data_IF_922685725855
#
_entry.id   IF_922685725855
#
_cell.length_a   1.000
_cell.length_b   1.000
_cell.length_c   1.000
_cell.angle_alpha   90.00
_cell.angle_beta   90.00
_cell.angle_gamma   90.00
#
_symmetry.space_group_name_H-M   'P 1'
#
loop_
_entity.id
_entity.type
_entity.pdbx_description
1 polymer ?
#
# COMPACT_ATOMS: atom_id res chain seq x y z
N UNK A 1 3.54 16.20 -10.46
CA UNK A 1 5.06 16.78 -9.33
C UNK A 1 5.65 15.27 -9.09
N UNK A 2 6.63 14.59 -9.82
CA UNK A 2 7.32 13.75 -9.52
C UNK A 2 8.49 13.76 -8.11
N UNK A 3 8.18 13.30 -7.04
CA UNK A 3 9.43 13.43 -5.75
C UNK A 3 9.96 12.29 -5.94
N UNK A 4 11.24 12.21 -6.08
CA UNK A 4 12.40 10.79 -5.66
C UNK A 4 12.89 11.27 -4.74
N UNK A 5 13.12 10.47 -3.52
CA UNK A 5 14.31 10.31 -2.70
C UNK A 5 14.56 9.00 -2.18
N UNK A 6 15.63 8.87 -1.40
CA UNK A 6 15.89 7.42 -0.94
C UNK A 6 15.13 6.76 -0.40
N UNK A 7 14.06 7.28 0.20
CA UNK A 7 12.91 6.45 0.66
C UNK A 7 11.64 6.21 0.07
N UNK A 8 11.57 6.63 -0.73
CA UNK A 8 10.32 6.37 -1.42
C UNK A 8 10.05 7.13 -2.65
N UNK A 9 9.31 6.27 -3.83
CA UNK A 9 9.28 7.49 -5.08
C UNK A 9 7.52 7.71 -5.01
N UNK A 10 6.93 9.18 -5.33
CA UNK A 10 6.28 9.82 -5.63
C UNK A 10 5.64 10.75 -6.58
N UNK A 11 4.25 10.09 -7.43
CA UNK A 11 3.94 10.79 -8.40
C UNK A 11 2.09 11.43 -7.96
N UNK A 12 1.81 12.48 -8.28
CA UNK A 12 1.39 13.24 -7.94
C UNK A 12 0.28 13.38 -8.78
N UNK A 13 -1.54 12.69 -8.54
CA UNK A 13 -2.38 12.38 -9.83
C UNK A 13 -1.66 11.75 -11.20
N UNK A 14 -0.69 10.74 -10.73
CA UNK A 14 -0.14 9.49 -11.77
C UNK A 14 -1.61 8.86 -12.33
N UNK A 15 -2.69 8.76 -11.76
CA UNK A 15 -3.78 7.67 -12.34
C UNK A 15 -5.07 8.87 -12.67
N UNK A 16 -5.60 9.24 -13.85
CA UNK A 16 -6.34 9.77 -13.69
C UNK A 16 -8.18 9.88 -13.33
N UNK A 17 -8.56 10.85 -12.34
CA UNK A 17 -9.63 10.08 -11.39
C UNK A 17 -10.85 9.60 -12.13
N UNK A 18 -11.05 9.85 -13.45
CA UNK A 18 -12.26 8.75 -14.12
C UNK A 18 -11.78 7.25 -13.87
N UNK A 19 -10.25 6.96 -14.33
CA UNK A 19 -9.78 6.04 -14.05
C UNK A 19 -9.27 5.27 -12.26
N UNK A 20 -9.51 6.01 -11.64
CA UNK A 20 -9.96 6.31 -10.18
C UNK A 20 -11.11 5.78 -9.77
N UNK A 21 -11.98 6.37 -10.18
CA UNK A 21 -13.42 6.43 -9.86
C UNK A 21 -13.95 4.87 -10.59
N UNK A 22 -13.19 4.37 -11.97
CA UNK A 22 -13.70 3.08 -12.47
C UNK A 22 -13.12 1.65 -11.45
N UNK A 23 -11.31 2.38 -11.04
CA UNK A 23 -11.22 1.08 -10.28
C UNK A 23 -12.24 1.60 -8.75
N UNK A 24 -12.47 1.92 -8.46
CA UNK A 24 -13.51 2.27 -6.72
C UNK A 24 -14.86 1.37 -7.41
N UNK A 25 -15.41 1.80 -8.22
CA UNK A 25 -17.01 0.70 -8.63
C UNK A 25 -16.62 -0.76 -8.94
N UNK A 26 -15.30 -1.18 -9.55
CA UNK A 26 -14.72 -2.50 -9.82
C UNK A 26 -14.77 -3.05 -8.56
N UNK A 27 -13.79 -2.47 -7.49
CA UNK A 27 -13.51 -2.67 -6.43
C UNK A 27 -14.96 -2.85 -5.14
N UNK A 28 -15.70 -2.01 -5.55
CA UNK A 28 -16.73 -2.44 -4.47
C UNK A 28 -17.89 -3.18 -5.21
N UNK A 29 -17.66 -3.55 -6.49
CA UNK A 29 -18.19 -4.99 -6.90
C UNK A 29 -17.82 -6.14 -6.37
N UNK A 30 -17.12 -6.34 -5.78
CA UNK A 30 -16.09 -7.34 -5.32
C UNK A 30 -16.75 -7.63 -3.76
N UNK A 31 -16.55 -8.86 -3.72
CA UNK A 31 -17.32 -9.35 -2.12
C UNK A 31 -15.86 -8.94 -1.09
N UNK A 32 -15.97 -8.43 -0.21
CA UNK A 32 -14.90 -7.97 1.07
C UNK A 32 -15.39 -8.84 1.57
N UNK A 33 -13.92 -8.86 2.10
CA UNK A 33 -13.35 -9.47 3.48
C UNK A 33 -12.94 -8.93 4.69
N UNK A 34 -12.86 -9.07 5.72
CA UNK A 34 -12.08 -7.99 6.94
C UNK A 34 -10.65 -8.18 6.47
N UNK A 35 -10.04 -6.97 6.40
CA UNK A 35 -8.70 -6.39 6.42
C UNK A 35 -7.99 -7.43 7.73
N UNK A 36 -7.20 -8.48 7.39
CA UNK A 36 -6.23 -9.19 8.41
C UNK A 36 -4.61 -8.45 7.96
N UNK A 37 -4.15 -8.93 9.18
CA UNK A 37 -2.51 -8.86 8.94
C UNK A 37 -2.27 -10.02 8.89
N UNK A 38 -0.75 -10.13 8.21
CA UNK A 38 -0.61 -11.70 7.87
C UNK A 38 0.84 -12.40 9.21
N UNK A 39 0.38 -11.74 9.87
CA UNK A 39 1.25 -12.12 11.13
C UNK A 39 0.33 -12.63 12.34
N UNK A 40 -0.52 -13.52 11.74
CA UNK A 40 -1.16 -14.34 13.01
C UNK A 40 -0.28 -15.86 13.44
N UNK A 41 0.26 -15.43 14.87
CA UNK A 41 0.86 -16.51 15.06
C UNK A 41 0.03 -18.19 14.85
N UNK A 42 0.37 -19.22 14.85
CA UNK A 42 -0.51 -20.36 15.33
C UNK A 42 -0.81 -20.68 16.07
N UNK A 43 -0.01 -20.21 17.59
CA UNK A 43 -0.75 -20.46 18.44
C UNK A 43 -1.56 -19.69 19.33
N UNK A 44 -2.44 -18.50 18.72
CA UNK A 44 -3.03 -17.36 19.13
C UNK A 44 -4.69 -18.69 18.76
N UNK A 45 -5.67 -18.24 19.55
CA UNK A 45 -7.16 -18.95 19.54
C UNK A 45 -7.63 -17.84 18.16
N UNK A 46 -8.09 -18.34 17.94
CA UNK A 46 -9.66 -17.31 16.56
C UNK A 46 -10.32 -16.13 17.45
N UNK A 47 -10.40 -15.86 18.93
CA UNK A 47 -10.73 -14.77 19.79
C UNK A 47 -9.65 -13.98 19.34
N UNK A 48 -8.44 -14.51 19.76
CA UNK A 48 -7.27 -13.44 20.58
C UNK A 48 -6.64 -13.06 18.78
N UNK A 49 -6.88 -14.05 17.83
CA UNK A 49 -6.32 -13.56 16.47
C UNK A 49 -7.35 -12.31 16.03
N UNK A 50 -8.71 -12.36 16.30
CA UNK A 50 -9.70 -11.68 15.57
C UNK A 50 -9.19 -10.00 16.44
N UNK A 51 -8.98 -9.85 17.91
CA UNK A 51 -8.65 -9.32 18.94
C UNK A 51 -7.34 -8.25 18.04
N UNK A 52 -6.45 -9.53 17.99
CA UNK A 52 -5.32 -8.95 17.30
C UNK A 52 -5.15 -7.82 16.15
N UNK A 53 -5.53 -8.71 15.28
CA UNK A 53 -5.81 -8.37 14.00
C UNK A 53 -6.91 -6.97 14.44
N UNK A 54 -8.02 -6.40 14.77
CA UNK A 54 -8.75 -5.34 14.83
C UNK A 54 -8.31 -4.41 15.90
N UNK A 55 -7.25 -4.67 16.33
CA UNK A 55 -6.57 -3.46 17.15
C UNK A 55 -5.31 -2.71 16.18
N UNK A 56 -4.95 -3.28 15.30
CA UNK A 56 -3.80 -3.25 14.35
C UNK A 56 -4.24 -2.65 13.25
N UNK A 57 -5.36 -3.27 12.51
CA UNK A 57 -6.39 -2.71 11.22
C UNK A 57 -7.83 -2.86 11.30
N UNK A 58 -8.12 -1.88 10.72
CA UNK A 58 -9.77 -2.00 10.98
C UNK A 58 -10.12 -1.18 9.26
N UNK A 59 -10.61 -2.25 8.43
CA UNK A 59 -11.09 -2.40 7.29
C UNK A 59 -11.51 -3.24 5.92
N UNK A 60 -12.18 -2.84 5.09
CA UNK A 60 -12.56 -4.16 4.33
C UNK A 60 -11.68 -3.86 3.29
N UNK A 61 -11.52 -5.31 2.50
CA UNK A 61 -10.42 -5.60 1.53
C UNK A 61 -10.85 -6.51 0.19
N UNK A 62 -11.04 -6.39 -0.99
CA UNK A 62 -11.53 -6.84 -1.67
C UNK A 62 -9.72 -7.60 -2.81
N UNK A 63 -9.81 -8.25 -3.11
CA UNK A 63 -8.55 -8.85 -4.45
C UNK A 63 -8.90 -9.10 -5.54
N UNK A 64 -7.75 -8.08 -6.34
CA UNK A 64 -8.37 -7.67 -7.77
C UNK A 64 -7.32 -8.58 -8.55
N UNK A 65 -7.49 -9.31 -9.41
CA UNK A 65 -6.66 -10.03 -10.16
C UNK A 65 -6.98 -9.60 -12.15
N UNK A 66 -7.51 -8.39 -11.95
CA UNK A 66 -8.15 -8.31 -13.50
C UNK A 66 -6.97 -7.73 -14.20
N UNK A 67 -6.72 -7.98 -15.16
CA UNK A 67 -5.09 -7.59 -16.09
C UNK A 67 -5.05 -6.41 -16.50
N UNK A 68 -6.22 -5.54 -16.35
CA UNK A 68 -6.07 -4.14 -17.20
C UNK A 68 -5.40 -2.96 -15.95
N UNK A 69 -5.81 -3.70 -14.67
CA UNK A 69 -5.31 -2.81 -13.57
C UNK A 69 -3.67 -3.21 -13.65
N UNK A 70 -2.88 -4.27 -13.98
CA UNK A 70 -1.58 -4.38 -13.96
C UNK A 70 -0.81 -4.03 -14.86
N UNK A 71 -1.74 -3.76 -15.86
CA UNK A 71 -1.29 -3.45 -17.47
C UNK A 71 -1.18 -1.73 -17.14
N UNK A 72 -2.28 -1.04 -16.17
CA UNK A 72 -2.13 0.31 -15.85
C UNK A 72 -0.70 0.41 -14.78
N UNK A 73 -0.47 -0.26 -13.65
CA UNK A 73 0.04 -0.22 -12.43
C UNK A 73 1.69 -0.52 -12.84
N UNK A 74 1.71 -1.85 -13.43
CA UNK A 74 3.13 -2.21 -13.53
C UNK A 74 4.33 -1.42 -14.58
N UNK A 75 3.66 -0.44 -15.38
CA UNK A 75 5.03 0.33 -15.92
C UNK A 75 4.87 1.55 -15.26
N UNK A 76 4.48 2.23 -14.08
CA UNK A 76 4.53 2.92 -13.23
C UNK A 76 5.84 2.62 -11.99
N UNK A 77 5.04 1.29 -11.51
CA UNK A 77 6.28 0.74 -10.76
C UNK A 77 7.68 0.19 -11.21
N UNK A 78 7.75 0.00 -12.26
CA UNK A 78 8.72 -0.44 -12.97
C UNK A 78 9.82 0.49 -13.22
N UNK A 79 8.95 1.91 -13.78
CA UNK A 79 9.97 3.29 -14.03
C UNK A 79 10.17 3.78 -12.78
N UNK A 80 9.43 3.79 -11.48
CA UNK A 80 10.14 3.99 -10.35
C UNK A 80 11.31 3.21 -9.96
N UNK A 81 11.17 2.08 -10.18
CA UNK A 81 11.98 0.83 -9.85
C UNK A 81 13.48 0.92 -10.76
N UNK A 82 13.31 1.81 -11.67
CA UNK A 82 14.70 1.89 -12.78
C UNK A 82 15.04 3.36 -13.13
N UNK A 83 14.27 4.14 -12.32
CA UNK A 83 14.64 5.98 -12.50
C UNK A 83 16.26 5.81 -11.96
N UNK A 84 16.86 6.95 -11.80
CA UNK A 84 18.01 7.06 -11.43
C UNK A 84 18.33 7.28 -9.86
N UNK A 85 17.37 7.02 -8.93
CA UNK A 85 17.32 6.92 -7.67
C UNK A 85 16.75 5.75 -7.54
N UNK A 86 16.30 4.85 -7.99
CA UNK A 86 15.23 3.97 -8.01
C UNK A 86 15.94 2.84 -7.46
N UNK A 87 15.39 1.59 -7.10
CA UNK A 87 15.95 0.72 -6.42
C UNK A 87 16.73 -0.79 -7.16
N UNK A 88 16.84 -0.37 -8.61
CA UNK A 88 16.83 -1.10 -9.68
C UNK A 88 16.77 -3.13 -9.07
N UNK A 89 15.68 -3.28 -8.65
CA UNK A 89 15.97 -4.76 -8.29
C UNK A 89 14.97 -5.86 -9.62
N UNK A 90 15.41 -6.91 -9.86
CA UNK A 90 14.81 -7.75 -10.85
C UNK A 90 13.81 -8.53 -10.43
N UNK A 91 12.96 -7.20 -10.45
CA UNK A 91 11.08 -8.04 -10.00
C UNK A 91 10.60 -9.20 -11.16
N UNK A 92 10.43 -10.60 -10.11
CA UNK A 92 10.11 -11.42 -10.66
C UNK A 92 8.56 -11.69 -10.92
N UNK A 93 7.63 -10.91 -9.78
CA UNK A 93 6.06 -11.08 -9.38
C UNK A 93 5.35 -9.71 -9.18
N UNK A 94 4.39 -9.80 -9.24
CA UNK A 94 3.66 -8.72 -9.22
C UNK A 94 2.24 -9.44 -8.48
N UNK A 95 1.91 -9.24 -6.78
CA UNK A 95 0.67 -9.95 -6.12
C UNK A 95 -0.01 -9.27 -6.82
N UNK A 96 -1.54 -10.12 -6.28
CA UNK A 96 -2.51 -9.65 -6.60
C UNK A 96 -2.73 -8.01 -6.08
N UNK A 97 -3.77 -6.87 -6.67
CA UNK A 97 -3.80 -6.17 -6.48
C UNK A 97 -5.18 -5.75 -5.07
N UNK A 98 -4.89 -5.62 -3.92
CA UNK A 98 -5.47 -5.24 -2.55
C UNK A 98 -6.26 -3.91 -2.89
N UNK A 99 -7.72 -4.00 -3.15
CA UNK A 99 -8.45 -3.16 -3.10
C UNK A 99 -9.09 -2.58 -1.78
N UNK A 100 -8.43 -1.69 -0.88
CA UNK A 100 -8.55 -1.42 0.51
C UNK A 100 -9.98 -0.28 0.79
N UNK A 101 -11.11 -0.55 1.66
CA UNK A 101 -12.09 0.80 1.74
C UNK A 101 -11.46 0.79 3.55
N UNK A 102 -11.75 1.73 3.75
CA UNK A 102 -11.39 2.60 5.40
C UNK A 102 -13.35 3.16 5.17
N UNK A 103 -13.66 2.70 6.13
CA UNK A 103 -14.66 3.33 7.53
C UNK A 103 -14.93 4.53 8.40
N UNK A 104 -15.39 5.16 8.70
CA UNK A 104 -15.27 5.88 9.62
C UNK A 104 -14.63 5.29 10.59
N UNK A 105 -13.19 5.40 11.25
CA UNK A 105 -12.61 5.22 12.52
C UNK A 105 -11.37 4.16 11.76
N UNK A 106 -11.91 3.73 10.37
CA UNK A 106 -10.94 2.92 9.97
C UNK A 106 -9.67 3.24 10.21
N UNK A 107 -8.72 2.40 10.13
CA UNK A 107 -6.91 2.40 10.54
C UNK A 107 -6.44 1.11 9.83
N UNK A 108 -5.08 1.03 9.81
CA UNK A 108 -4.10 0.25 10.06
C UNK A 108 -2.41 0.95 10.61
N UNK A 109 -3.08 0.19 11.12
CA UNK A 109 -1.46 0.93 12.16
C UNK A 109 -0.15 0.38 12.09
N UNK A 110 0.82 0.98 12.61
CA UNK A 110 2.18 0.46 12.02
C UNK A 110 2.54 -1.02 11.80
N UNK A 111 3.16 -1.35 10.67
CA UNK A 111 3.26 -2.71 10.40
C UNK A 111 4.49 -2.46 9.04
N UNK A 112 5.31 -3.76 8.88
CA UNK A 112 6.02 -3.95 7.85
C UNK A 112 5.20 -4.64 6.76
N UNK A 113 5.84 -4.21 5.05
CA UNK A 113 5.25 -4.74 4.62
C UNK A 113 6.41 -6.10 3.90
N UNK A 114 7.32 -6.20 4.35
CA UNK A 114 8.21 -7.14 3.90
C UNK A 114 7.75 -8.83 4.54
N UNK A 115 7.50 -9.70 3.36
CA UNK A 115 6.81 -10.48 3.28
C UNK A 115 7.74 -11.86 2.83
N UNK A 116 8.03 -12.49 3.17
CA UNK A 116 9.17 -13.63 2.58
C UNK A 116 8.37 -15.10 2.20
N UNK A 117 8.40 -15.10 1.02
CA UNK A 117 7.82 -16.31 0.81
C UNK A 117 8.41 -17.95 0.68
N UNK A 118 8.42 -18.62 1.40
CA UNK A 118 9.30 -19.81 2.11
C UNK A 118 9.06 -20.68 0.69
N UNK A 119 7.73 -20.90 0.34
CA UNK A 119 8.03 -21.61 -0.94
C UNK A 119 8.60 -21.73 -2.06
N UNK A 120 8.54 -19.88 -2.63
CA UNK A 120 8.69 -19.55 -4.02
C UNK A 120 10.38 -19.12 -3.93
N UNK A 121 10.94 -18.85 -2.27
CA UNK A 121 12.33 -17.69 -2.22
C UNK A 121 11.88 -16.49 -2.22
N UNK A 122 10.54 -15.70 -3.13
CA UNK A 122 10.63 -14.53 -3.24
C UNK A 122 10.19 -13.91 -2.10
N UNK A 123 10.99 -12.37 -2.23
CA UNK A 123 10.36 -11.66 -0.72
C UNK A 123 9.80 -10.58 -1.61
N UNK A 124 8.85 -9.83 -1.16
CA UNK A 124 7.95 -8.67 -1.53
C UNK A 124 9.18 -7.63 -1.24
N UNK A 125 9.34 -6.42 -1.90
CA UNK A 125 10.65 -5.84 -1.68
C UNK A 125 10.11 -4.21 -2.63
N UNK A 126 9.00 -3.99 -2.81
CA UNK A 126 8.53 -3.32 -3.30
C UNK A 126 6.90 -2.91 -3.00
N UNK A 127 6.28 -2.28 -2.21
CA UNK A 127 4.88 -1.55 -2.36
C UNK A 127 4.24 -0.39 -3.15
N UNK A 128 3.19 -0.50 -3.12
CA UNK A 128 2.41 0.64 -4.04
C UNK A 128 1.40 1.16 -3.52
N UNK A 129 0.97 2.08 -3.14
CA UNK A 129 0.07 2.79 -2.88
C UNK A 129 -0.84 3.62 -3.76
N UNK A 130 -2.15 3.38 -4.24
CA UNK A 130 -2.53 4.51 -5.07
C UNK A 130 -3.81 5.33 -4.24
N UNK A 131 -3.44 6.58 -4.30
CA UNK A 131 -4.83 7.21 -3.41
C UNK A 131 -6.24 7.57 -4.36
N UNK A 132 -7.24 6.73 -4.36
CA UNK A 132 -7.95 6.55 -4.89
C UNK A 132 -9.65 7.52 -4.89
N UNK A 133 -9.57 8.08 -3.32
CA UNK A 133 -10.49 9.08 -3.16
C UNK A 133 -10.19 10.03 -3.19
N UNK A 134 -11.31 11.09 -3.68
CA UNK A 134 -11.24 12.54 -3.29
C UNK A 134 -10.62 13.15 -1.74
N UNK A 135 -9.82 14.22 -1.61
CA UNK A 135 -9.53 14.59 -0.31
C UNK A 135 -10.23 14.80 0.51
N UNK A 136 -11.74 15.59 -0.65
CA UNK A 136 -12.51 16.45 0.18
C UNK A 136 -13.94 15.21 0.55
N UNK A 137 -13.90 14.26 -0.11
CA UNK A 137 -15.10 12.51 0.48
C UNK A 137 -14.40 12.12 1.91
N UNK A 138 -13.14 12.49 2.46
CA UNK A 138 -12.68 11.87 3.43
C UNK A 138 -11.47 12.68 4.54
N UNK A 139 -12.12 12.56 6.11
CA UNK A 139 -10.73 13.71 6.63
C UNK A 139 -10.16 11.83 7.37
N UNK A 140 -8.96 12.69 8.12
CA UNK A 140 -7.72 11.65 7.79
C UNK A 140 -7.02 10.98 7.23
N UNK A 141 -6.85 10.02 7.40
CA UNK A 141 -5.79 8.81 6.22
C UNK A 141 -4.68 9.31 5.73
N UNK A 142 -3.51 10.06 6.70
CA UNK A 142 -2.47 10.55 6.94
C UNK A 142 -1.71 9.25 6.85
N UNK A 143 -0.52 9.32 5.82
CA UNK A 143 0.33 7.80 5.61
C UNK A 143 1.51 8.84 5.70
N UNK A 144 2.57 7.38 6.76
CA UNK A 144 3.84 7.93 7.78
C UNK A 144 4.49 6.56 7.35
N UNK A 145 5.68 6.77 7.25
CA UNK A 145 6.81 6.03 7.58
C UNK A 145 7.92 6.09 8.39
N UNK A 146 7.29 4.91 9.42
CA UNK A 146 8.83 4.77 9.81
C UNK A 146 10.45 4.38 9.51
N UNK A 147 11.42 4.90 9.69
CA UNK A 147 12.34 4.55 9.23
C UNK A 147 13.74 4.42 10.07
N UNK A 148 13.01 3.69 11.42
CA UNK A 148 13.73 3.03 12.64
C UNK A 148 14.67 1.87 11.66
N UNK A 149 16.15 2.44 11.74
CA UNK A 149 17.66 1.58 11.62
C UNK A 149 17.71 1.75 9.97
N UNK A 150 16.98 2.21 9.65
CA UNK A 150 17.03 2.31 7.60
C UNK A 150 18.17 3.78 7.52
N UNK A 151 17.88 4.19 8.51
CA UNK A 151 18.86 5.90 8.29
C UNK A 151 20.08 5.96 9.56
N UNK A 152 20.16 4.54 9.87
CA UNK A 152 20.97 4.43 10.97
C UNK A 152 20.97 4.83 12.40
N UNK A 153 19.92 5.40 12.58
CA UNK A 153 19.35 5.71 14.07
C UNK A 153 18.39 4.42 14.48
N UNK A 154 18.91 4.38 15.66
CA UNK A 154 18.26 3.44 16.57
C UNK A 154 16.85 3.89 17.01
N UNK A 155 16.77 5.27 16.71
CA UNK A 155 15.35 5.89 17.41
C UNK A 155 14.30 6.10 16.47
N UNK A 156 12.78 5.97 16.55
CA UNK A 156 11.87 6.15 15.61
C UNK A 156 11.98 7.62 14.59
N UNK A 157 11.99 7.54 13.13
CA UNK A 157 12.30 8.46 12.43
C UNK A 157 11.28 8.41 11.40
N UNK A 158 10.44 9.35 11.56
CA UNK A 158 8.73 9.25 11.08
C UNK A 158 9.04 10.69 9.97
N UNK A 159 8.24 10.08 9.25
CA UNK A 159 8.41 10.81 7.83
C UNK A 159 7.00 11.02 7.38
N UNK A 160 6.11 12.31 7.43
CA UNK A 160 5.01 12.25 6.82
C UNK A 160 5.18 11.89 4.91
N UNK A 161 3.97 11.23 4.27
CA UNK A 161 4.08 10.88 3.20
C UNK A 161 3.84 13.08 2.78
N UNK A 162 3.95 12.95 1.24
CA UNK A 162 3.79 14.42 0.54
C UNK A 162 2.53 14.48 1.07
N UNK A 163 2.04 15.99 1.61
CA UNK A 163 0.76 16.85 1.45
C UNK A 163 -0.16 16.55 0.00
N UNK A 164 0.27 16.20 -0.93
CA UNK A 164 -0.45 16.39 -2.13
C UNK A 164 -0.59 14.70 -2.47
N UNK A 165 0.10 13.98 -1.93
CA UNK A 165 -0.54 12.02 -1.90
C UNK A 165 -1.76 11.90 -1.44
N UNK A 166 -2.90 12.92 -0.72
CA UNK A 166 -4.22 12.91 -0.88
C UNK A 166 -4.83 13.21 -1.90
N UNK A 167 -4.25 13.89 -3.32
CA UNK A 167 -4.79 14.14 -4.53
C UNK A 167 -4.78 13.31 -4.99
N UNK A 168 -7.02 12.87 -5.55
CA UNK A 168 -7.31 11.87 -6.49
C UNK A 168 -5.75 11.16 -7.58
N UNK A 169 -5.25 9.93 -7.45
CA UNK A 169 -4.67 9.25 -8.60
C UNK A 169 -2.95 9.44 -8.40
N UNK A 170 -2.94 10.02 -6.63
CA UNK A 170 -1.80 9.74 -6.13
C UNK A 170 -1.16 8.75 -5.91
N UNK A 171 0.16 8.45 -6.35
CA UNK A 171 1.11 7.23 -6.10
C UNK A 171 1.91 7.42 -5.15
N UNK A 172 2.43 6.57 -4.49
CA UNK A 172 3.39 6.49 -3.55
C UNK A 172 4.00 5.06 -3.72
N UNK A 173 5.03 4.57 -3.50
CA UNK A 173 6.07 3.74 -3.90
C UNK A 173 7.20 3.82 -3.24
N UNK A 174 7.47 2.12 -2.37
CA UNK A 174 8.30 2.31 -0.91
C UNK A 174 8.78 1.32 -0.99
N UNK A 175 10.32 0.86 0.04
CA UNK A 175 10.52 -0.58 0.16
C UNK A 175 9.61 -0.95 1.50
#
# INVERSE_FOLDING_TARGET
MLLDNQWFFFLEGGIPPRTCNEIIQYGNSLNPSEGVTGATSSLLDEDEKRHHSDNKRNSKTSWIETPWIFRLLKPILNHANTSPNGWNYSIKKFEAVQFTKYLPNGHYNWHNDVLSDNQTNLMRKLSMIVQLSEPKHYEGGKFTFNLRGLDGNKDDTIIDSPEKFRTQGSIIIFL
#
